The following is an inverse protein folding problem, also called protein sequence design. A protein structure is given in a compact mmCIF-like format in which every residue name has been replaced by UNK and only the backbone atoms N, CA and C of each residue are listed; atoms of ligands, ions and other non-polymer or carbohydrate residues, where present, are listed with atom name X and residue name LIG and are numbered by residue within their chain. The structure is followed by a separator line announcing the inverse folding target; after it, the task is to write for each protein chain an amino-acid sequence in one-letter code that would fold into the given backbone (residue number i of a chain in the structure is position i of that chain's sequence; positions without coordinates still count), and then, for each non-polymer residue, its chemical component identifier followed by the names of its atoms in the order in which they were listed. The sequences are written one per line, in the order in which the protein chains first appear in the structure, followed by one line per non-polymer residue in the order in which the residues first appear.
data_IF_385510777542
#
_entry.id   IF_385510777542
#
_cell.length_a   1.000
_cell.length_b   1.000
_cell.length_c   1.000
_cell.angle_alpha   90.00
_cell.angle_beta   90.00
_cell.angle_gamma   90.00
#
_symmetry.space_group_name_H-M   'P 1'
#
loop_
_entity.id
_entity.type
_entity.pdbx_description
1 polymer ?
#
# COMPACT_ATOMS: atom_id res chain seq x y z
N UNK A 1 -8.53 23.99 -39.99
CA UNK A 1 -7.33 23.86 -40.81
C UNK A 1 -7.66 22.98 -41.34
N UNK A 2 -7.03 22.74 -42.65
CA UNK A 2 -7.36 22.07 -43.74
C UNK A 2 -6.81 20.50 -43.15
N UNK A 3 -7.75 19.59 -43.80
CA UNK A 3 -7.06 18.06 -43.19
C UNK A 3 -5.85 17.63 -43.53
N UNK A 4 -4.55 17.60 -42.61
CA UNK A 4 -3.28 17.55 -42.83
C UNK A 4 -3.19 15.50 -42.89
N UNK A 5 -3.68 15.72 -44.43
CA UNK A 5 -3.66 13.86 -44.43
C UNK A 5 -2.49 12.92 -44.57
N UNK A 6 -1.62 13.72 -43.89
CA UNK A 6 0.06 12.87 -44.02
C UNK A 6 0.77 12.54 -42.38
N UNK A 7 -0.23 13.73 -41.92
CA UNK A 7 0.19 13.86 -40.22
C UNK A 7 -0.40 12.22 -39.53
N UNK A 8 1.21 11.54 -39.18
CA UNK A 8 0.81 10.43 -38.23
C UNK A 8 1.41 11.77 -36.52
N UNK A 9 1.80 12.43 -36.15
CA UNK A 9 2.14 12.56 -34.87
C UNK A 9 2.02 14.07 -34.73
N UNK A 10 1.92 14.78 -33.58
CA UNK A 10 1.66 15.84 -33.13
C UNK A 10 1.75 16.04 -31.76
N UNK A 11 3.34 16.83 -31.76
CA UNK A 11 3.32 16.84 -29.81
C UNK A 11 3.14 18.17 -29.53
N UNK A 12 1.82 18.54 -28.88
CA UNK A 12 1.64 19.74 -27.85
C UNK A 12 1.89 19.61 -26.40
N UNK A 13 3.33 18.86 -26.36
CA UNK A 13 3.80 18.76 -25.01
C UNK A 13 3.94 20.30 -24.74
N UNK A 14 4.10 20.66 -23.61
CA UNK A 14 4.35 22.38 -23.49
C UNK A 14 3.11 22.86 -23.33
N UNK A 15 2.07 23.23 -23.99
CA UNK A 15 0.57 23.68 -24.21
C UNK A 15 -0.55 23.03 -23.24
N UNK A 16 -0.74 23.40 -22.48
CA UNK A 16 -1.95 23.50 -21.73
C UNK A 16 -3.19 23.33 -22.09
N UNK A 17 -3.93 22.01 -22.74
CA UNK A 17 -4.92 21.59 -23.63
C UNK A 17 -5.87 21.03 -22.74
N UNK A 18 -6.94 21.93 -22.85
CA UNK A 18 -8.27 21.18 -22.19
C UNK A 18 -8.77 19.75 -22.63
N UNK A 19 -9.63 18.85 -21.64
CA UNK A 19 -9.69 17.62 -22.08
C UNK A 19 -10.59 17.52 -22.90
N UNK A 20 -11.39 18.31 -23.34
CA UNK A 20 -12.55 18.46 -24.43
C UNK A 20 -12.02 19.20 -25.86
N UNK A 21 -10.78 19.73 -25.62
CA UNK A 21 -10.28 20.15 -26.70
C UNK A 21 -9.35 18.87 -27.50
N UNK A 22 -8.70 17.68 -26.67
CA UNK A 22 -7.70 17.30 -26.70
C UNK A 22 -8.86 15.77 -27.31
N UNK A 23 -10.03 15.61 -26.99
CA UNK A 23 -10.93 14.60 -27.60
C UNK A 23 -11.72 15.13 -28.99
N UNK A 24 -11.69 16.26 -28.73
CA UNK A 24 -12.36 16.90 -30.03
C UNK A 24 -11.00 16.78 -30.98
N UNK A 25 -9.89 16.88 -30.99
CA UNK A 25 -8.91 16.83 -31.82
C UNK A 25 -8.15 15.11 -32.13
N UNK A 26 -8.58 14.59 -31.09
CA UNK A 26 -8.72 12.86 -31.31
C UNK A 26 -9.78 12.10 -32.16
N UNK A 27 -11.01 12.79 -32.14
CA UNK A 27 -11.85 12.47 -32.90
C UNK A 27 -12.03 12.62 -34.27
N UNK A 28 -11.31 13.71 -34.77
CA UNK A 28 -11.13 14.48 -35.53
C UNK A 28 -9.91 13.85 -36.65
N UNK A 29 -8.81 13.49 -35.89
CA UNK A 29 -7.91 12.87 -36.41
C UNK A 29 -7.60 11.83 -35.63
N UNK A 30 -8.43 10.50 -36.08
CA UNK A 30 -7.92 9.28 -35.58
C UNK A 30 -6.99 8.62 -35.76
N UNK A 31 -5.74 8.85 -36.90
CA UNK A 31 -4.66 9.00 -37.19
C UNK A 31 -3.40 9.21 -36.77
N UNK A 32 -3.72 10.31 -36.15
CA UNK A 32 -2.34 11.42 -35.49
C UNK A 32 -2.31 10.86 -34.46
N UNK A 33 -0.78 10.21 -33.53
CA UNK A 33 -0.70 9.95 -32.19
C UNK A 33 -0.28 11.91 -31.63
N UNK A 34 -1.52 11.81 -30.44
CA UNK A 34 -1.02 13.76 -29.86
C UNK A 34 0.16 13.03 -28.43
N UNK A 35 0.79 13.93 -28.71
CA UNK A 35 1.39 14.07 -27.26
C UNK A 35 0.88 15.64 -26.83
N UNK A 36 0.57 15.84 -25.20
CA UNK A 36 0.02 16.83 -24.93
C UNK A 36 0.48 16.68 -23.40
N UNK A 37 0.38 17.60 -23.06
CA UNK A 37 -0.01 17.86 -20.78
C UNK A 37 -1.23 18.67 -20.80
N UNK A 38 -1.77 18.49 -19.67
CA UNK A 38 -2.41 19.14 -19.07
C UNK A 38 -2.30 19.45 -17.54
N UNK A 39 -3.07 20.15 -16.98
CA UNK A 39 -3.21 21.05 -15.18
C UNK A 39 -4.23 19.78 -14.82
N UNK A 40 -3.64 19.08 -13.70
CA UNK A 40 -4.40 18.58 -12.87
C UNK A 40 -4.12 18.38 -11.37
N UNK A 41 -4.66 18.32 -10.24
CA UNK A 41 -4.45 18.45 -8.85
C UNK A 41 -3.35 19.55 -9.18
N UNK A 42 -3.32 20.91 -10.02
CA UNK A 42 -1.63 21.76 -9.63
C UNK A 42 -0.74 21.35 -9.86
N UNK A 43 -0.55 20.37 -11.08
CA UNK A 43 0.53 19.53 -11.73
C UNK A 43 0.41 19.62 -13.12
N UNK A 44 1.39 19.55 -13.91
CA UNK A 44 1.03 19.65 -15.21
C UNK A 44 1.74 17.74 -15.30
N UNK A 45 0.54 17.10 -16.21
CA UNK A 45 1.14 16.13 -16.25
C UNK A 45 0.12 15.27 -17.49
N UNK A 46 0.75 13.99 -17.85
CA UNK A 46 0.55 13.63 -19.24
C UNK A 46 -0.10 12.22 -19.16
N UNK A 47 -0.89 11.68 -20.50
CA UNK A 47 -1.62 10.28 -20.58
C UNK A 47 -0.56 9.59 -20.15
N UNK A 48 0.83 9.88 -20.52
CA UNK A 48 1.97 8.41 -19.81
C UNK A 48 2.29 8.66 -18.46
N UNK A 49 1.79 9.28 -17.32
CA UNK A 49 2.18 9.25 -15.84
C UNK A 49 1.83 8.38 -15.73
N UNK A 50 2.92 7.58 -15.03
CA UNK A 50 2.88 6.33 -14.31
C UNK A 50 2.78 6.48 -12.73
N UNK A 51 3.09 7.48 -12.42
CA UNK A 51 3.20 7.95 -10.47
C UNK A 51 2.95 9.46 -10.56
N UNK A 52 1.86 9.29 -9.53
CA UNK A 52 1.53 10.65 -9.13
C UNK A 52 1.50 10.99 -7.67
N UNK A 53 1.71 11.87 -7.08
CA UNK A 53 2.22 12.58 -6.05
C UNK A 53 0.83 13.33 -5.39
N UNK A 54 -0.28 13.15 -4.51
CA UNK A 54 -1.30 14.35 -4.25
C UNK A 54 -0.97 14.63 -2.91
N UNK A 55 0.85 13.80 -2.15
CA UNK A 55 0.48 14.08 -0.79
C UNK A 55 0.55 15.71 -0.08
N UNK A 56 -0.59 15.69 0.99
CA UNK A 56 -0.72 17.03 1.91
C UNK A 56 -1.50 17.67 0.96
N UNK A 57 -1.99 16.96 0.21
CA UNK A 57 -3.12 18.27 -0.73
C UNK A 57 -4.77 17.57 0.22
N UNK A 58 -5.93 18.23 0.20
CA UNK A 58 -7.28 17.91 1.09
C UNK A 58 -8.26 17.47 -0.41
N UNK A 59 -8.45 16.57 0.37
CA UNK A 59 -9.95 15.70 -0.68
C UNK A 59 -11.07 15.62 0.54
N UNK A 60 -12.42 15.76 0.09
CA UNK A 60 -13.46 15.80 1.07
C UNK A 60 -13.83 13.93 0.55
N UNK A 61 -14.12 13.55 -0.47
CA UNK A 61 -14.57 12.39 -1.57
C UNK A 61 -13.16 12.09 -2.19
N UNK A 62 -14.03 10.46 -2.76
CA UNK A 62 -12.96 10.23 -3.52
C UNK A 62 -13.51 10.31 -4.85
N UNK A 63 -14.52 10.75 -5.14
CA UNK A 63 -14.97 11.01 -6.52
C UNK A 63 -14.31 12.42 -7.04
N UNK A 64 -14.13 13.20 -6.19
CA UNK A 64 -12.72 14.40 -6.18
C UNK A 64 -11.65 14.11 -6.91
N UNK A 65 -10.87 12.92 -6.52
CA UNK A 65 -9.78 12.20 -7.07
C UNK A 65 -10.03 11.52 -8.30
N UNK A 66 -10.83 10.61 -8.17
CA UNK A 66 -11.43 9.25 -9.18
C UNK A 66 -11.96 10.13 -10.74
N UNK A 67 -12.39 11.30 -10.74
CA UNK A 67 -12.74 11.94 -11.74
C UNK A 67 -11.22 12.42 -12.64
N UNK A 68 -10.03 12.98 -11.97
CA UNK A 68 -8.93 13.49 -12.32
C UNK A 68 -8.32 12.20 -12.97
N UNK A 69 -8.05 10.86 -12.26
CA UNK A 69 -7.64 9.99 -12.63
C UNK A 69 -8.01 8.95 -13.69
N UNK A 70 -9.53 9.49 -14.19
CA UNK A 70 -9.21 8.66 -15.62
C UNK A 70 -8.58 9.36 -16.61
N UNK A 71 -8.10 10.30 -16.71
CA UNK A 71 -7.28 10.95 -17.77
C UNK A 71 -5.60 10.25 -17.47
N UNK A 72 -5.64 9.69 -16.69
CA UNK A 72 -3.86 8.82 -16.48
C UNK A 72 -4.22 7.91 -16.82
N UNK A 73 -4.38 6.89 -17.88
CA UNK A 73 -4.57 5.79 -18.20
C UNK A 73 -3.35 4.77 -17.67
N UNK A 74 -2.22 5.48 -17.83
CA UNK A 74 -0.83 4.51 -17.62
C UNK A 74 -0.22 4.74 -15.94
N UNK A 75 -1.47 5.41 -15.45
CA UNK A 75 -1.05 5.47 -13.62
C UNK A 75 -0.68 4.34 -13.51
N UNK A 76 0.03 3.51 -12.48
CA UNK A 76 0.14 2.49 -11.45
C UNK A 76 0.92 2.57 -10.08
N UNK A 77 0.98 4.10 -9.68
CA UNK A 77 0.72 4.83 -8.28
C UNK A 77 0.17 5.41 -8.29
N UNK A 78 -0.11 5.98 -6.50
CA UNK A 78 -0.27 7.24 -6.61
C UNK A 78 -0.19 7.43 -4.34
N UNK A 79 0.38 8.13 -4.53
CA UNK A 79 0.87 8.85 -3.16
C UNK A 79 -0.30 9.79 -2.46
N UNK A 80 -1.13 9.01 -1.64
CA UNK A 80 -2.57 9.45 -1.47
C UNK A 80 -2.15 10.07 0.45
N UNK A 81 -0.77 10.20 1.30
CA UNK A 81 -0.49 10.60 2.44
C UNK A 81 -0.85 11.43 2.66
N UNK A 82 -1.65 12.05 3.54
CA UNK A 82 -2.25 13.23 4.07
C UNK A 82 -3.07 13.82 3.38
N UNK A 83 -4.02 12.99 2.75
CA UNK A 83 -5.22 14.02 1.78
C UNK A 83 -6.06 13.85 2.53
N UNK A 84 -6.60 13.65 3.70
CA UNK A 84 -8.00 13.96 4.17
C UNK A 84 -8.57 12.36 4.24
N UNK A 85 -8.62 11.78 2.89
CA UNK A 85 -9.23 10.84 2.70
C UNK A 85 -9.39 9.74 4.32
N UNK A 86 -10.46 8.93 4.60
CA UNK A 86 -10.19 7.91 4.92
C UNK A 86 -9.72 6.33 4.62
N UNK A 87 -9.59 5.45 5.18
CA UNK A 87 -9.38 4.25 4.68
C UNK A 87 -10.25 3.49 3.67
N UNK A 88 -11.59 3.44 4.16
CA UNK A 88 -12.54 3.30 3.89
C UNK A 88 -12.60 3.48 2.65
N UNK A 89 -12.91 5.32 1.99
CA UNK A 89 -12.50 5.64 1.83
C UNK A 89 -11.14 5.55 -0.08
N UNK A 90 -10.15 5.24 0.59
CA UNK A 90 -9.23 4.81 0.37
C UNK A 90 -9.22 3.42 -0.73
N UNK A 91 -10.26 2.62 -0.20
CA UNK A 91 -10.03 0.86 -0.54
C UNK A 91 -11.06 1.44 -2.29
N UNK A 92 -12.33 2.11 -1.88
CA UNK A 92 -13.03 2.61 -2.72
C UNK A 92 -12.44 3.07 -4.22
N UNK A 93 -11.36 3.89 -3.86
CA UNK A 93 -10.45 4.21 -5.28
C UNK A 93 -9.54 3.30 -5.46
N UNK A 94 -9.18 2.05 -4.61
CA UNK A 94 -8.64 1.43 -4.82
C UNK A 94 -9.25 0.02 -5.26
N UNK A 95 -10.91 -0.01 -5.45
CA UNK A 95 -11.38 -1.05 -6.21
C UNK A 95 -11.94 -0.84 -7.49
N UNK A 96 -12.23 1.06 -7.51
CA UNK A 96 -12.43 1.99 -9.34
C UNK A 96 -10.91 2.01 -10.06
N UNK A 97 -9.89 1.44 -9.66
CA UNK A 97 -8.88 1.83 -10.07
C UNK A 97 -7.72 0.48 -9.44
N UNK A 98 -7.91 -0.68 -10.03
CA UNK A 98 -7.18 -1.65 -9.40
C UNK A 98 -5.88 -2.05 -9.57
N UNK A 99 -5.50 -1.61 -11.29
CA UNK A 99 -4.13 -1.39 -11.31
C UNK A 99 -3.29 -0.37 -10.72
N UNK A 100 -3.48 0.67 -10.17
CA UNK A 100 -3.18 1.74 -9.26
C UNK A 100 -2.76 1.05 -7.79
N UNK A 101 -1.52 1.07 -7.50
CA UNK A 101 -1.24 1.47 -6.10
C UNK A 101 -1.26 2.44 -5.32
N UNK A 102 -2.58 2.40 -4.85
CA UNK A 102 -2.57 3.98 -3.42
C UNK A 102 -2.17 3.34 -2.07
N UNK A 103 -1.00 4.83 -1.90
CA UNK A 103 -0.33 4.67 -0.54
C UNK A 103 -1.09 5.72 0.03
N UNK A 104 -1.32 5.47 1.37
CA UNK A 104 -1.92 6.56 2.33
C UNK A 104 -1.42 6.22 3.52
N UNK A 105 -1.54 7.20 4.96
CA UNK A 105 -1.56 6.97 5.80
C UNK A 105 -2.38 5.95 6.76
N UNK A 106 -2.05 5.18 7.74
CA UNK A 106 -3.00 4.32 8.71
C UNK A 106 -2.35 4.31 10.20
N UNK A 107 -3.61 4.15 11.01
CA UNK A 107 -3.05 4.35 12.44
C UNK A 107 -2.94 3.18 13.26
N UNK A 108 -1.98 2.94 13.37
CA UNK A 108 -1.15 1.91 14.74
C UNK A 108 -1.21 2.02 15.71
N UNK A 109 -1.70 1.84 16.93
CA UNK A 109 -1.49 2.34 18.09
C UNK A 109 -1.38 3.72 18.04
N UNK A 110 -0.16 4.24 18.61
CA UNK A 110 0.08 5.51 18.58
C UNK A 110 0.77 5.92 16.87
N UNK A 111 0.97 5.20 16.38
CA UNK A 111 2.25 5.51 15.47
C UNK A 111 1.15 6.09 13.71
N UNK A 112 1.49 6.70 13.35
CA UNK A 112 0.80 7.28 11.67
C UNK A 112 2.04 6.89 10.77
N UNK A 113 1.40 5.48 10.07
CA UNK A 113 2.31 4.42 9.34
C UNK A 113 1.47 4.72 7.99
N UNK A 114 2.68 4.68 6.98
CA UNK A 114 2.68 4.75 5.47
C UNK A 114 1.91 3.09 5.23
N UNK A 115 1.40 2.51 3.84
CA UNK A 115 0.80 1.94 4.14
C UNK A 115 1.71 0.77 3.37
N UNK A 116 2.63 1.35 2.24
CA UNK A 116 3.95 0.64 1.59
C UNK A 116 4.83 0.09 2.63
N UNK A 117 4.66 0.58 3.60
CA UNK A 117 5.75 -0.10 4.90
C UNK A 117 6.33 -1.81 4.16
N UNK A 118 7.54 -1.96 4.58
CA UNK A 118 8.00 -3.30 4.28
C UNK A 118 8.44 -4.43 5.83
N UNK A 119 8.49 -2.91 6.86
CA UNK A 119 8.82 -3.64 7.95
C UNK A 119 8.14 -3.02 9.04
N UNK A 120 7.78 -3.13 10.17
CA UNK A 120 7.09 -2.89 11.66
C UNK A 120 7.85 -3.84 12.66
N UNK A 121 8.49 -2.79 13.80
CA UNK A 121 9.08 -3.52 14.54
C UNK A 121 7.92 -2.46 15.94
N UNK A 122 7.92 -2.83 17.16
CA UNK A 122 7.31 -2.23 18.37
C UNK A 122 8.52 -2.08 19.53
N UNK A 123 9.83 -3.50 18.71
CA UNK A 123 10.60 -3.67 20.10
C UNK A 123 12.43 -2.92 19.51
N UNK A 124 11.81 -1.85 19.10
CA UNK A 124 13.16 -1.31 18.18
C UNK A 124 14.23 -1.90 17.69
N UNK A 125 13.76 -3.49 17.33
CA UNK A 125 14.83 -3.65 16.73
C UNK A 125 15.40 -3.21 14.88
N UNK A 126 16.29 -3.14 15.29
CA UNK A 126 17.39 -2.66 14.46
C UNK A 126 17.64 -3.31 13.14
N UNK A 127 17.50 -3.94 13.32
CA UNK A 127 18.17 -5.47 11.98
C UNK A 127 16.91 -6.65 12.07
N UNK A 128 16.41 -7.24 10.54
CA UNK A 128 16.46 -8.67 10.85
C UNK A 128 17.17 -9.47 10.72
N UNK A 129 16.84 -11.07 10.71
CA UNK A 129 18.09 -12.12 10.59
C UNK A 129 18.70 -12.07 9.34
N UNK A 130 17.73 -11.34 8.08
CA UNK A 130 18.68 -11.60 6.70
C UNK A 130 18.99 -10.20 6.60
N UNK A 131 19.65 -9.21 7.28
CA UNK A 131 20.27 -8.17 7.19
C UNK A 131 19.12 -6.61 6.48
N UNK A 132 18.35 -7.57 6.31
CA UNK A 132 17.09 -6.30 5.73
C UNK A 132 16.84 -5.70 6.73
N UNK A 133 16.70 -3.91 6.00
CA UNK A 133 17.08 -2.92 7.20
C UNK A 133 15.95 -1.44 6.63
N UNK A 134 15.29 -1.53 6.48
CA UNK A 134 13.95 -0.30 7.04
C UNK A 134 12.89 -0.58 7.47
N UNK A 135 12.63 -0.27 9.23
CA UNK A 135 11.57 -0.90 9.75
C UNK A 135 11.67 0.49 10.59
N UNK A 136 10.21 0.92 10.84
CA UNK A 136 9.46 2.07 11.36
C UNK A 136 9.59 1.12 13.09
N UNK A 137 10.90 1.75 13.57
CA UNK A 137 11.18 1.07 15.07
C UNK A 137 10.26 2.37 16.11
N UNK A 138 9.56 1.90 17.26
CA UNK A 138 9.01 2.13 18.09
C UNK A 138 10.13 2.12 19.66
N UNK A 139 10.08 3.13 20.23
CA UNK A 139 10.62 3.45 21.80
C UNK A 139 9.99 2.31 22.82
N UNK A 140 9.84 1.11 22.56
CA UNK A 140 9.65 0.25 23.73
C UNK A 140 8.02 0.19 23.73
N UNK A 141 7.69 -1.15 24.64
CA UNK A 141 6.50 -1.64 25.25
C UNK A 141 5.21 -1.10 24.93
N UNK A 142 4.39 -0.97 24.05
CA UNK A 142 3.75 0.17 23.22
C UNK A 142 2.11 -0.52 23.79
N UNK A 143 1.76 -1.83 24.32
CA UNK A 143 0.82 -2.14 24.84
C UNK A 143 -0.27 -2.61 23.90
N UNK A 144 0.07 -2.82 22.81
CA UNK A 144 -0.85 -2.62 21.14
C UNK A 144 -1.77 -3.70 21.97
N UNK A 145 -3.12 -3.91 21.18
CA UNK A 145 -4.38 -4.63 21.34
C UNK A 145 -4.40 -5.02 19.80
N UNK A 146 -5.36 -6.48 19.88
CA UNK A 146 -6.09 -6.41 18.81
C UNK A 146 -6.52 -5.17 17.72
N UNK A 147 -7.18 -4.23 18.87
CA UNK A 147 -8.14 -3.07 18.15
C UNK A 147 -6.77 -2.08 17.04
N UNK A 148 -6.26 -2.30 17.63
CA UNK A 148 -4.59 -1.26 17.40
C UNK A 148 -3.90 -2.08 15.73
N UNK A 149 -4.09 -3.23 15.85
CA UNK A 149 -3.66 -4.33 14.28
C UNK A 149 -4.33 -4.33 13.14
N UNK A 150 -5.76 -3.78 13.56
CA UNK A 150 -6.95 -3.75 12.29
C UNK A 150 -6.33 -3.35 10.67
N UNK A 151 -5.82 -2.11 11.30
CA UNK A 151 -5.18 -1.32 9.76
C UNK A 151 -3.77 -1.84 9.32
N UNK A 152 -3.04 -2.78 10.13
CA UNK A 152 -2.19 -4.05 9.03
C UNK A 152 -2.62 -4.26 8.09
N UNK A 153 -3.95 -4.86 8.06
CA UNK A 153 -4.77 -5.02 7.12
C UNK A 153 -4.65 -4.39 5.33
N UNK A 154 -4.08 -3.20 5.71
CA UNK A 154 -3.87 -2.28 4.10
C UNK A 154 -2.19 -2.18 4.05
N UNK A 155 -1.36 -2.88 5.18
CA UNK A 155 -0.11 -2.75 5.24
C UNK A 155 0.46 -4.14 4.09
N UNK A 156 -0.07 -4.22 3.11
CA UNK A 156 0.12 -5.41 1.88
C UNK A 156 1.65 -5.73 2.05
N UNK A 157 2.35 -4.77 1.85
CA UNK A 157 3.87 -4.95 1.56
C UNK A 157 4.55 -5.18 2.61
N UNK A 158 3.93 -5.60 3.63
CA UNK A 158 5.08 -6.47 5.02
C UNK A 158 5.58 -7.66 4.98
N UNK A 159 7.09 -7.70 4.82
CA UNK A 159 7.46 -8.31 4.56
C UNK A 159 8.13 -9.09 6.25
N UNK A 160 8.37 -7.97 7.11
CA UNK A 160 8.68 -8.08 8.37
C UNK A 160 7.90 -7.67 9.44
N UNK A 161 7.95 -8.42 10.63
CA UNK A 161 6.52 -7.77 11.11
C UNK A 161 7.24 -8.18 13.02
N UNK A 162 7.48 -7.55 13.57
CA UNK A 162 7.78 -7.69 15.23
C UNK A 162 7.05 -6.84 16.17
N UNK A 163 5.98 -7.34 16.45
CA UNK A 163 5.26 -7.25 17.45
C UNK A 163 5.18 -7.72 19.08
N UNK A 164 6.67 -7.87 19.43
CA UNK A 164 7.01 -8.51 20.53
C UNK A 164 6.31 -7.47 21.97
N UNK A 165 6.37 -8.26 23.30
CA UNK A 165 5.56 -7.15 24.09
C UNK A 165 4.56 -6.81 24.18
N UNK A 166 3.43 -7.13 23.45
CA UNK A 166 2.61 -6.02 23.73
C UNK A 166 0.81 -6.97 24.44
N UNK A 167 -0.51 -6.63 24.03
CA UNK A 167 -1.24 -7.41 24.44
C UNK A 167 -2.11 -8.14 23.01
N UNK A 168 -1.64 -8.80 22.50
CA UNK A 168 -2.36 -8.99 21.63
C UNK A 168 -2.70 -10.57 21.77
N UNK A 169 -3.90 -10.77 21.37
CA UNK A 169 -4.72 -12.26 21.45
C UNK A 169 -4.88 -12.49 20.18
N UNK A 170 -5.42 -12.11 19.40
CA UNK A 170 -5.82 -12.62 17.55
C UNK A 170 -4.92 -12.27 16.48
N UNK A 171 -4.68 -13.13 16.14
CA UNK A 171 -3.65 -12.45 14.99
C UNK A 171 -4.23 -13.25 13.31
N UNK A 172 -5.85 -12.97 13.41
CA UNK A 172 -6.75 -12.82 11.99
C UNK A 172 -6.40 -11.81 11.18
N UNK A 173 -5.90 -10.58 11.55
CA UNK A 173 -4.94 -9.65 10.29
C UNK A 173 -4.41 -10.47 9.46
N UNK A 174 -3.20 -10.77 10.08
CA UNK A 174 -2.14 -11.64 9.33
C UNK A 174 -2.11 -12.10 8.40
N UNK A 175 -3.71 -13.00 7.48
CA UNK A 175 -4.21 -13.23 6.14
C UNK A 175 -4.19 -12.23 5.18
N UNK A 176 -4.03 -11.26 5.50
CA UNK A 176 -3.76 -9.52 4.41
C UNK A 176 -2.30 -9.68 4.34
N UNK A 177 -1.08 -10.01 4.78
CA UNK A 177 -0.03 -10.37 4.47
C UNK A 177 0.80 -11.32 3.79
N UNK A 178 0.42 -11.14 2.73
CA UNK A 178 0.92 -12.48 2.02
C UNK A 178 2.65 -12.85 1.61
N UNK A 179 2.92 -11.43 1.97
CA UNK A 179 4.45 -11.40 1.80
C UNK A 179 5.57 -11.39 2.81
N UNK A 180 5.18 -11.68 3.97
CA UNK A 180 5.69 -11.68 5.58
C UNK A 180 6.57 -13.27 5.65
N UNK A 181 7.91 -12.44 5.69
CA UNK A 181 8.90 -13.58 5.75
C UNK A 181 9.50 -13.83 7.44
N UNK A 182 9.18 -13.08 7.53
CA UNK A 182 9.70 -12.55 9.74
C UNK A 182 8.30 -12.18 10.51
N UNK A 183 8.06 -13.16 11.11
CA UNK A 183 6.57 -12.46 12.59
C UNK A 183 7.55 -12.85 13.78
N UNK A 184 7.25 -11.99 14.10
CA UNK A 184 7.42 -12.17 15.93
C UNK A 184 6.62 -11.52 16.94
N UNK A 185 6.10 -12.45 17.79
CA UNK A 185 4.45 -12.03 18.19
C UNK A 185 5.20 -12.57 19.84
N UNK A 186 6.02 -12.68 20.12
CA UNK A 186 6.55 -13.35 21.84
C UNK A 186 6.24 -12.35 22.57
N UNK A 187 5.82 -12.46 23.95
CA UNK A 187 5.60 -12.12 24.86
C UNK A 187 3.98 -11.60 24.73
N UNK A 188 3.32 -12.29 24.24
CA UNK A 188 1.69 -11.39 23.96
C UNK A 188 0.69 -12.54 25.12
N UNK A 189 -0.28 -12.40 24.55
CA UNK A 189 -1.65 -13.49 25.23
C UNK A 189 -2.28 -14.48 23.82
N UNK A 190 -1.47 -14.48 22.93
CA UNK A 190 -1.97 -15.50 21.82
C UNK A 190 -2.18 -16.82 22.32
N UNK A 191 -3.42 -17.84 21.75
CA UNK A 191 -3.77 -18.69 22.36
C UNK A 191 -4.47 -19.48 20.74
N UNK A 192 -4.42 -18.99 19.78
CA UNK A 192 -4.58 -19.84 18.75
C UNK A 192 -3.58 -19.07 17.66
N UNK A 193 -3.01 -19.77 16.97
CA UNK A 193 -2.32 -19.48 15.58
C UNK A 193 -2.54 -19.78 14.57
N UNK A 194 -3.76 -20.58 14.13
CA UNK A 194 -4.38 -20.65 13.14
C UNK A 194 -4.19 -19.86 11.66
N UNK A 195 -4.07 -18.72 12.09
CA UNK A 195 -4.08 -17.44 11.33
C UNK A 195 -2.35 -17.80 10.43
N UNK A 196 -1.76 -18.19 11.15
CA UNK A 196 -0.03 -18.41 10.68
C UNK A 196 -0.14 -19.11 9.77
N UNK A 197 -0.87 -20.50 9.71
CA UNK A 197 -1.17 -21.25 8.18
C UNK A 197 -1.48 -20.76 7.05
N UNK A 198 -1.76 -19.76 6.62
CA UNK A 198 -1.89 -18.74 5.07
C UNK A 198 -0.50 -17.94 5.01
N UNK A 199 0.64 -18.05 5.88
CA UNK A 199 1.24 -17.26 5.62
C UNK A 199 3.04 -18.06 4.95
N UNK A 200 2.59 -18.42 3.08
CA UNK A 200 3.41 -19.16 2.73
C UNK A 200 4.77 -18.98 2.19
N UNK A 201 5.35 -17.65 2.68
CA UNK A 201 6.64 -17.15 2.57
C UNK A 201 6.91 -16.63 4.45
N UNK A 202 6.58 -17.36 4.89
CA UNK A 202 6.98 -17.28 6.16
C UNK A 202 8.78 -17.82 6.60
N UNK A 203 9.76 -17.23 7.28
CA UNK A 203 11.23 -18.14 6.98
C UNK A 203 11.07 -18.17 8.60
N UNK A 204 10.81 -17.05 9.21
CA UNK A 204 11.38 -16.88 10.86
C UNK A 204 9.77 -17.12 11.74
N UNK A 205 9.98 -17.70 12.86
CA UNK A 205 8.70 -17.39 13.29
C UNK A 205 8.90 -17.61 15.16
N UNK A 206 8.53 -16.23 15.78
CA UNK A 206 8.87 -16.37 17.17
C UNK A 206 7.67 -15.52 17.47
N UNK A 207 7.43 -16.92 18.75
CA UNK A 207 6.00 -17.04 19.76
C UNK A 207 6.20 -17.39 20.99
N UNK A 208 7.67 -17.05 21.41
CA UNK A 208 7.50 -17.41 22.80
C UNK A 208 7.19 -17.02 23.82
N UNK A 209 6.98 -16.73 24.89
CA UNK A 209 6.17 -16.47 26.12
C UNK A 209 4.74 -16.18 25.35
N UNK A 210 3.85 -16.98 25.08
CA UNK A 210 2.14 -17.10 24.91
C UNK A 210 1.74 -17.87 25.46
N UNK A 211 0.27 -18.03 25.28
CA UNK A 211 -0.38 -19.04 25.92
C UNK A 211 -1.09 -20.15 24.85
N UNK A 212 0.40 -20.92 23.61
CA UNK A 212 -0.37 -21.24 22.81
C UNK A 212 0.11 -23.04 23.45
N UNK A 213 -1.29 -23.89 22.82
CA UNK A 213 -1.16 -24.72 23.09
C UNK A 213 -1.09 -26.15 21.96
N UNK A 214 -1.37 -25.46 20.81
CA UNK A 214 -1.48 -26.04 19.54
C UNK A 214 -0.76 -25.78 18.18
N UNK A 215 0.64 -25.83 18.16
CA UNK A 215 1.68 -25.61 17.03
C UNK A 215 1.05 -26.41 16.07
N UNK A 216 0.39 -27.03 15.78
CA UNK A 216 -0.27 -27.39 14.32
C UNK A 216 -0.32 -27.04 13.28
N UNK A 217 -1.01 -25.74 13.34
CA UNK A 217 -0.73 -24.69 12.13
C UNK A 217 0.52 -24.31 11.20
N UNK A 218 1.54 -24.35 12.29
CA UNK A 218 3.34 -24.23 11.98
C UNK A 218 3.58 -25.05 10.31
N UNK A 219 3.13 -26.26 10.84
CA UNK A 219 3.34 -27.64 10.42
C UNK A 219 4.02 -27.70 8.83
N UNK A 220 2.47 -26.57 7.99
CA UNK A 220 2.53 -26.77 6.57
C UNK A 220 3.32 -25.68 6.07
N UNK A 221 3.81 -25.31 7.13
CA UNK A 221 4.78 -23.61 5.91
C UNK A 221 5.52 -24.11 5.09
N UNK A 222 5.64 -24.20 3.92
CA UNK A 222 6.65 -24.35 3.36
C UNK A 222 8.22 -23.64 3.12
N UNK A 223 7.90 -22.37 3.49
CA UNK A 223 9.68 -21.75 3.71
C UNK A 223 9.88 -21.46 5.08
N UNK A 224 9.37 -22.12 6.77
CA UNK A 224 9.86 -21.78 7.61
C UNK A 224 11.14 -22.91 7.96
N UNK A 225 12.39 -21.88 8.07
CA UNK A 225 13.42 -22.38 8.46
C UNK A 225 13.62 -22.56 9.98
N UNK A 226 13.14 -21.43 11.11
CA UNK A 226 13.42 -21.08 11.96
C UNK A 226 12.03 -21.13 12.73
N UNK A 227 11.75 -21.56 14.57
CA UNK A 227 10.41 -21.60 14.67
C UNK A 227 11.65 -20.92 16.29
N UNK A 228 11.04 -20.12 16.99
CA UNK A 228 11.29 -20.00 18.63
C UNK A 228 10.13 -20.14 19.52
N UNK A 229 9.82 -21.13 19.90
CA UNK A 229 8.11 -20.76 20.92
C UNK A 229 8.65 -21.43 21.90
#
# INVERSE_FOLDING_TARGET
LAPLKKLTTCNLTGQTISFETMDALKERYPLVTFSFSFELFGQTLTPETTELSLQGQTFTTPEEVSEGLKHLPNLTACDMCGTGLTSEQMVQLQTEFPAVKFVWYVQIGAWQVRTDIESFSTENRKTFPDGAGTYIASAGNTELTDADLAAFQYCTDLVYLDLDGNKITDLSFLKNLPKLRLLSVGNNKITDISAISSLANLEFLEIFINYISDITPVVGLPKLTSLNC
#
